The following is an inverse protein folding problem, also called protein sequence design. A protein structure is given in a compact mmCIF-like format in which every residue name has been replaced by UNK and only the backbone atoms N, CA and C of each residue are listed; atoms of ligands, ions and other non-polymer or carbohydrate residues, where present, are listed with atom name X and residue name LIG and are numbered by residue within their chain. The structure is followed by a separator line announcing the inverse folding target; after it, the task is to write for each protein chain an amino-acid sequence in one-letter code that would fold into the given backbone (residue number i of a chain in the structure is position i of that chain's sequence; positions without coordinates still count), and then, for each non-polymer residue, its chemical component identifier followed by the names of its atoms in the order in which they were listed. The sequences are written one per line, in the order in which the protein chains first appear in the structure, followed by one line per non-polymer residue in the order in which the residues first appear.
data_IF_523332852604
#
_entry.id   IF_523332852604
#
_cell.length_a   1.000
_cell.length_b   1.000
_cell.length_c   1.000
_cell.angle_alpha   90.00
_cell.angle_beta   90.00
_cell.angle_gamma   90.00
#
_symmetry.space_group_name_H-M   'P 1'
#
loop_
_entity.id
_entity.type
_entity.pdbx_description
1 polymer ?
#
# COMPACT_ATOMS: atom_id res chain seq x y z
N UNK A 1 10.40 25.22 -12.73
CA UNK A 1 9.37 26.01 -13.33
C UNK A 1 7.75 25.25 -13.43
N UNK A 2 6.74 26.20 -12.27
CA UNK A 2 5.18 25.08 -12.81
C UNK A 2 4.77 24.88 -14.39
N UNK A 3 4.49 23.66 -14.72
CA UNK A 3 4.01 23.16 -16.11
C UNK A 3 3.06 23.80 -15.69
N UNK A 4 2.40 24.31 -16.66
CA UNK A 4 0.82 24.96 -16.23
C UNK A 4 -0.35 23.57 -17.30
N UNK A 5 0.13 23.33 -16.22
CA UNK A 5 -1.30 22.04 -16.49
C UNK A 5 -2.62 22.43 -16.70
N UNK A 6 -3.10 21.95 -17.63
CA UNK A 6 -4.97 22.56 -17.50
C UNK A 6 -5.62 21.32 -16.79
N UNK A 7 -6.15 21.78 -15.45
CA UNK A 7 -6.98 20.41 -14.64
C UNK A 7 -8.60 20.42 -15.03
N UNK A 8 -8.88 21.27 -16.23
CA UNK A 8 -10.15 21.60 -15.76
C UNK A 8 -10.97 21.71 -14.60
N UNK A 9 -11.99 22.55 -15.15
CA UNK A 9 -12.71 23.59 -13.93
C UNK A 9 -12.95 22.45 -12.58
N UNK A 10 -13.24 21.18 -12.36
CA UNK A 10 -13.45 20.56 -11.10
C UNK A 10 -12.57 20.37 -10.32
N UNK A 11 -11.25 20.12 -11.25
CA UNK A 11 -9.99 20.29 -10.47
C UNK A 11 -9.28 21.16 -10.01
N UNK A 12 -9.80 22.11 -10.75
CA UNK A 12 -8.94 23.44 -10.22
C UNK A 12 -10.03 24.47 -9.31
N UNK A 13 -11.49 24.04 -9.36
CA UNK A 13 -12.38 24.74 -7.83
C UNK A 13 -11.55 23.79 -6.91
N UNK A 14 -11.57 22.60 -6.75
CA UNK A 14 -10.55 21.81 -5.75
C UNK A 14 -10.01 21.94 -5.36
N UNK A 15 -8.69 21.99 -6.03
CA UNK A 15 -7.58 23.03 -5.57
C UNK A 15 -7.59 24.19 -5.23
N UNK A 16 -8.31 25.14 -5.45
CA UNK A 16 -8.36 26.60 -4.91
C UNK A 16 -9.23 26.30 -3.52
N UNK A 17 -10.13 25.34 -3.01
CA UNK A 17 -10.68 25.37 -1.94
C UNK A 17 -9.70 24.70 -1.04
N UNK A 18 -9.33 23.69 -1.53
CA UNK A 18 -7.95 23.07 -0.86
C UNK A 18 -6.71 24.05 -0.43
N UNK A 19 -6.36 25.27 -1.04
CA UNK A 19 -5.98 26.57 -0.98
C UNK A 19 -5.80 27.36 -0.37
N UNK A 20 -7.90 27.90 -0.32
CA UNK A 20 -8.46 28.63 0.51
C UNK A 20 -8.28 28.24 1.84
N UNK A 21 -8.60 26.93 2.26
CA UNK A 21 -8.67 26.55 3.52
C UNK A 21 -7.61 26.60 4.14
N UNK A 22 -6.25 27.02 3.99
CA UNK A 22 -4.96 26.99 4.02
C UNK A 22 -4.28 25.93 4.34
N UNK A 23 -5.03 24.21 3.56
CA UNK A 23 -4.00 23.23 3.58
C UNK A 23 -3.44 23.15 2.90
N UNK A 24 -3.02 23.71 1.71
CA UNK A 24 -1.50 24.15 1.53
C UNK A 24 -1.67 25.25 0.51
N UNK A 25 -0.13 26.06 0.58
CA UNK A 25 0.33 27.14 0.29
C UNK A 25 0.13 27.66 -1.18
N UNK A 26 0.26 26.46 -2.10
CA UNK A 26 -0.02 26.89 -3.71
C UNK A 26 -0.45 25.71 -4.35
N UNK A 27 -0.68 25.97 -5.65
CA UNK A 27 -0.97 24.78 -6.42
C UNK A 27 -0.12 24.15 -6.90
N UNK A 28 1.21 24.44 -7.08
CA UNK A 28 2.42 23.91 -7.10
C UNK A 28 2.56 22.52 -6.03
N UNK A 29 2.21 22.54 -4.99
CA UNK A 29 2.29 22.17 -3.77
C UNK A 29 1.18 20.74 -3.96
N UNK A 30 -0.27 21.09 -4.09
CA UNK A 30 -1.33 20.29 -3.89
C UNK A 30 -0.48 19.45 -5.31
N UNK A 31 -0.39 20.05 -6.49
CA UNK A 31 -0.04 18.85 -7.79
C UNK A 31 1.07 17.76 -7.05
N UNK A 32 1.78 18.25 -6.93
CA UNK A 32 3.43 17.62 -6.24
C UNK A 32 2.96 16.22 -5.18
N UNK A 33 1.99 16.96 -4.51
CA UNK A 33 1.50 15.83 -3.31
C UNK A 33 0.30 14.70 -4.22
N UNK A 34 0.03 15.53 -5.20
CA UNK A 34 -1.17 14.50 -5.73
C UNK A 34 -0.30 13.54 -6.76
N UNK A 35 1.01 13.86 -7.27
CA UNK A 35 1.43 12.88 -8.26
C UNK A 35 2.24 12.28 -7.49
N UNK A 36 3.03 12.49 -6.17
CA UNK A 36 3.60 11.21 -5.23
C UNK A 36 2.78 10.51 -4.39
N UNK A 37 0.93 10.84 -4.59
CA UNK A 37 0.31 10.08 -4.17
C UNK A 37 0.17 8.46 -4.97
N UNK A 38 0.39 9.65 -6.46
CA UNK A 38 0.27 8.44 -7.86
C UNK A 38 0.79 7.71 -7.71
N UNK A 39 2.29 8.07 -7.47
CA UNK A 39 3.53 7.09 -7.30
C UNK A 39 3.42 6.13 -6.83
N UNK A 40 3.23 6.52 -5.22
CA UNK A 40 2.87 5.47 -3.95
C UNK A 40 2.08 4.68 -4.81
N UNK A 41 0.92 4.65 -5.16
CA UNK A 41 -0.13 3.61 -5.27
C UNK A 41 0.34 2.85 -6.81
N UNK A 42 0.95 3.31 -7.65
CA UNK A 42 1.98 2.10 -8.87
C UNK A 42 2.41 1.61 -8.07
N UNK A 43 3.38 2.15 -7.20
CA UNK A 43 5.13 1.15 -6.82
C UNK A 43 3.93 0.13 -5.85
N UNK A 44 2.78 0.10 -5.09
CA UNK A 44 1.90 -0.62 -4.48
C UNK A 44 1.67 -2.06 -5.48
N UNK A 45 1.12 -1.24 -6.67
CA UNK A 45 0.53 -2.31 -7.11
C UNK A 45 1.18 -2.93 -7.77
N UNK A 46 2.72 -2.90 -8.21
CA UNK A 46 3.85 -3.30 -8.82
C UNK A 46 4.17 -4.25 -7.92
N UNK A 47 4.38 -3.83 -6.62
CA UNK A 47 4.71 -4.83 -5.64
C UNK A 47 3.99 -6.13 -5.15
N UNK A 48 2.51 -6.29 -5.52
CA UNK A 48 1.27 -6.75 -5.31
C UNK A 48 1.25 -7.82 -6.38
N UNK A 49 1.22 -7.42 -7.31
CA UNK A 49 1.77 -8.00 -8.92
C UNK A 49 3.03 -9.01 -8.56
N UNK A 50 3.88 -8.60 -8.30
CA UNK A 50 5.13 -9.35 -7.89
C UNK A 50 5.17 -10.35 -6.80
N UNK A 51 4.04 -10.11 -5.84
CA UNK A 51 3.84 -11.15 -4.59
C UNK A 51 3.17 -12.15 -5.33
N UNK A 52 2.19 -11.50 -5.85
CA UNK A 52 0.84 -12.70 -6.76
C UNK A 52 1.69 -13.55 -7.56
N UNK A 53 2.59 -13.36 -8.87
CA UNK A 53 3.19 -13.70 -9.86
C UNK A 53 4.22 -14.84 -8.39
N UNK A 54 4.91 -14.63 -7.62
CA UNK A 54 5.43 -15.36 -6.95
C UNK A 54 4.79 -16.59 -6.30
N UNK A 55 3.65 -15.86 -5.62
CA UNK A 55 2.67 -17.09 -4.87
C UNK A 55 2.23 -17.92 -5.57
N UNK A 56 1.77 -17.46 -7.34
CA UNK A 56 1.34 -18.63 -8.29
C UNK A 56 2.63 -19.55 -8.54
N UNK A 57 3.79 -19.08 -8.75
CA UNK A 57 5.30 -19.73 -9.31
C UNK A 57 5.49 -20.99 -8.45
N UNK A 58 5.06 -20.36 -6.84
CA UNK A 58 5.30 -21.20 -5.55
C UNK A 58 4.08 -22.93 -5.69
N UNK A 59 3.01 -22.37 -5.55
CA UNK A 59 2.06 -22.92 -5.63
C UNK A 59 2.56 -24.19 -6.92
N UNK A 60 2.79 -23.85 -8.12
CA UNK A 60 2.73 -24.57 -8.78
C UNK A 60 4.09 -25.77 -9.28
N UNK A 61 5.03 -25.15 -7.78
CA UNK A 61 6.41 -25.56 -8.27
C UNK A 61 6.05 -26.13 -6.68
N UNK A 62 4.80 -26.80 -6.13
CA UNK A 62 4.65 -27.18 -4.82
C UNK A 62 5.59 -26.59 -3.58
N UNK A 63 5.69 -25.44 -3.42
CA UNK A 63 6.11 -24.76 -2.43
C UNK A 63 5.18 -24.15 -1.44
N UNK A 64 4.34 -24.56 -1.54
CA UNK A 64 2.83 -24.69 -0.66
C UNK A 64 3.31 -25.25 0.85
N UNK A 65 2.21 -24.91 1.49
CA UNK A 65 2.13 -25.99 2.89
C UNK A 65 0.67 -25.76 2.70
N UNK A 66 0.17 -27.16 3.44
CA UNK A 66 -1.59 -27.00 3.74
C UNK A 66 -1.52 -26.62 5.12
N UNK A 67 -2.69 -25.49 5.49
CA UNK A 67 -3.22 -24.50 5.79
C UNK A 67 -3.57 -25.47 7.36
N UNK A 68 -3.82 -26.33 7.54
CA UNK A 68 -3.89 -27.14 8.56
C UNK A 68 -2.48 -27.93 9.32
N UNK A 69 -1.54 -27.94 8.58
CA UNK A 69 0.01 -28.06 9.06
C UNK A 69 0.42 -26.79 9.72
N UNK A 70 0.33 -25.26 8.67
CA UNK A 70 0.52 -24.29 9.65
C UNK A 70 -0.38 -24.11 10.39
N UNK A 71 -1.56 -24.17 10.24
CA UNK A 71 -2.63 -24.16 11.57
C UNK A 71 -2.06 -25.03 13.07
N UNK A 72 -1.38 -25.90 13.01
CA UNK A 72 -1.17 -27.04 14.11
C UNK A 72 0.16 -26.62 14.39
N UNK A 73 1.34 -26.29 13.69
CA UNK A 73 2.51 -26.01 13.95
C UNK A 73 2.37 -24.19 14.63
N UNK A 74 1.89 -23.41 14.09
CA UNK A 74 1.70 -22.08 14.89
C UNK A 74 0.99 -22.38 16.28
N UNK A 75 -0.75 -22.92 16.24
CA UNK A 75 -1.26 -23.61 17.77
C UNK A 75 0.01 -24.12 18.67
N UNK A 76 0.66 -25.01 18.65
CA UNK A 76 1.81 -25.64 19.05
C UNK A 76 3.12 -24.50 19.64
N UNK A 77 3.52 -23.84 18.57
CA UNK A 77 4.32 -23.06 19.05
C UNK A 77 4.44 -21.55 19.80
N UNK A 78 2.68 -21.07 19.91
CA UNK A 78 1.98 -20.14 20.84
C UNK A 78 1.71 -20.80 21.73
N UNK A 79 1.48 -21.91 22.01
CA UNK A 79 0.91 -22.50 23.14
C UNK A 79 2.39 -22.86 24.03
N UNK A 80 3.76 -23.21 23.24
CA UNK A 80 4.94 -23.62 24.43
C UNK A 80 5.38 -22.33 24.26
N UNK A 81 5.06 -21.21 24.10
CA UNK A 81 5.76 -19.53 24.69
C UNK A 81 4.43 -19.58 25.26
N UNK A 82 3.33 -19.57 25.59
CA UNK A 82 2.49 -19.46 26.81
C UNK A 82 3.34 -20.15 28.50
N UNK A 83 3.22 -21.06 27.98
CA UNK A 83 4.23 -22.01 29.42
C UNK A 83 5.10 -21.38 29.75
N UNK A 84 6.00 -21.38 28.85
CA UNK A 84 7.63 -20.80 28.98
C UNK A 84 7.35 -19.53 29.79
N UNK A 85 5.70 -18.29 29.83
CA UNK A 85 6.29 -17.53 30.30
C UNK A 85 5.42 -17.18 32.11
N UNK A 86 4.69 -18.36 32.19
CA UNK A 86 4.42 -18.78 33.73
C UNK A 86 5.13 -19.36 34.43
N UNK A 87 6.54 -20.29 33.71
CA UNK A 87 7.50 -20.29 34.95
C UNK A 87 8.53 -19.56 34.73
#
# INVERSE_FOLDING_TARGET
MASSANLGQHLEDYVSELIKTGRYQSRSEVLREGVRLLEEREKRLVALDVAIARGLADAEAGRVTPVGEVADRLAAKYRKLAEERET
#
